data_IF_212804458391
#
_entry.id   IF_212804458391
#
_cell.length_a   1.000
_cell.length_b   1.000
_cell.length_c   1.000
_cell.angle_alpha   90.00
_cell.angle_beta   90.00
_cell.angle_gamma   90.00
#
_symmetry.space_group_name_H-M   'P 1'
#
loop_
_entity.id
_entity.type
_entity.pdbx_description
1 polymer ?
#
# COMPACT_ATOMS: atom_id res chain seq x y z
N UNK A 1 -7.08 9.15 21.02
CA UNK A 1 -6.64 8.77 20.06
C UNK A 1 -6.21 9.45 18.91
N UNK A 2 -5.44 9.53 17.92
CA UNK A 2 -5.18 10.78 17.03
C UNK A 2 -6.33 11.13 16.15
N UNK A 3 -7.06 12.17 15.94
CA UNK A 3 -7.83 11.69 14.78
C UNK A 3 -7.15 11.97 13.03
N UNK A 4 -8.07 11.01 12.11
CA UNK A 4 -7.30 11.12 10.93
C UNK A 4 -8.46 11.90 9.93
N UNK A 5 -7.73 13.08 9.54
CA UNK A 5 -8.22 13.84 8.49
C UNK A 5 -7.56 13.20 7.03
N UNK A 6 -8.54 13.21 5.94
CA UNK A 6 -8.47 13.14 4.24
C UNK A 6 -8.65 14.66 4.01
N UNK A 7 -7.54 14.64 2.75
CA UNK A 7 -7.62 16.35 2.60
C UNK A 7 -7.31 15.92 0.45
N UNK A 8 -7.89 16.61 -0.30
CA UNK A 8 -7.12 16.55 -1.45
C UNK A 8 -6.56 17.99 -1.84
N UNK A 9 -5.56 17.76 -2.22
CA UNK A 9 -4.17 19.02 -1.81
C UNK A 9 -4.27 19.07 -3.92
N UNK A 10 -4.53 19.28 -4.55
CA UNK A 10 -4.87 19.35 -5.60
C UNK A 10 -5.81 20.46 -6.21
N UNK A 11 -5.62 21.52 -7.17
CA UNK A 11 -6.65 22.26 -7.58
C UNK A 11 -8.04 21.65 -8.43
N UNK A 12 -8.90 22.01 -9.42
CA UNK A 12 -9.48 21.60 -10.30
C UNK A 12 -8.87 20.41 -11.39
N UNK A 13 -8.91 19.03 -11.52
CA UNK A 13 -8.43 17.68 -12.28
C UNK A 13 -9.18 17.16 -12.83
N UNK A 14 -8.95 17.37 -14.35
CA UNK A 14 -9.76 16.06 -15.30
C UNK A 14 -8.96 14.54 -14.91
N UNK A 15 -9.54 13.81 -14.96
CA UNK A 15 -8.76 12.26 -15.60
C UNK A 15 -9.94 11.25 -15.76
N UNK A 16 -9.32 10.24 -16.68
CA UNK A 16 -9.67 9.08 -17.31
C UNK A 16 -8.52 8.43 -17.72
N UNK A 17 -8.46 7.04 -16.99
CA UNK A 17 -7.51 6.06 -17.44
C UNK A 17 -7.57 5.17 -18.39
N UNK A 18 -6.62 5.86 -19.33
CA UNK A 18 -6.33 5.56 -20.93
C UNK A 18 -6.09 3.70 -20.60
N UNK A 19 -6.31 3.14 -20.12
CA UNK A 19 -5.99 1.72 -19.53
C UNK A 19 -3.67 1.53 -20.33
N UNK A 20 -3.03 2.06 -20.15
CA UNK A 20 -2.10 2.52 -21.20
C UNK A 20 -0.52 1.69 -19.79
N UNK A 21 -0.91 1.48 -18.61
CA UNK A 21 -0.68 0.34 -18.02
C UNK A 21 0.43 1.27 -17.35
N UNK A 22 0.50 2.23 -17.27
CA UNK A 22 1.33 3.41 -16.26
C UNK A 22 1.67 3.21 -14.88
N UNK A 23 0.15 3.03 -14.45
CA UNK A 23 0.52 2.46 -12.81
C UNK A 23 0.89 1.34 -12.54
N UNK A 24 1.10 -0.03 -13.77
CA UNK A 24 1.66 -1.39 -13.57
C UNK A 24 3.42 -1.54 -13.29
N UNK A 25 3.64 0.09 -13.52
CA UNK A 25 5.62 0.32 -13.41
C UNK A 25 5.42 0.27 -11.78
N UNK A 26 5.98 -0.78 -10.96
CA UNK A 26 6.56 -0.29 -9.61
C UNK A 26 7.79 0.07 -9.97
N UNK A 27 8.30 1.40 -9.24
CA UNK A 27 9.28 1.57 -8.61
C UNK A 27 9.98 1.20 -7.05
N UNK A 28 10.62 0.31 -7.30
CA UNK A 28 11.08 -0.06 -5.75
C UNK A 28 12.88 0.15 -5.72
N UNK A 29 12.97 1.14 -4.85
CA UNK A 29 14.29 1.67 -4.75
C UNK A 29 15.34 0.07 -4.01
N UNK A 30 16.59 0.32 -4.38
CA UNK A 30 17.02 -0.52 -3.85
C UNK A 30 18.59 -0.68 -2.66
N UNK A 31 18.22 1.10 -2.24
CA UNK A 31 18.86 1.65 -1.50
C UNK A 31 18.61 1.60 -0.05
N UNK A 32 17.18 0.70 0.08
CA UNK A 32 16.76 -0.04 1.39
C UNK A 32 16.64 -1.01 1.73
N UNK A 33 17.52 -1.14 3.41
CA UNK A 33 17.37 -2.19 3.80
C UNK A 33 15.99 -3.62 3.67
N UNK A 34 15.85 -4.89 4.05
CA UNK A 34 14.68 -5.56 4.06
C UNK A 34 13.64 -5.34 5.19
N UNK A 35 14.22 -4.60 6.15
CA UNK A 35 13.90 -4.36 7.45
C UNK A 35 13.97 -2.48 7.36
N UNK A 36 12.70 -1.60 7.10
CA UNK A 36 13.14 -0.28 7.11
C UNK A 36 12.66 0.39 8.63
N UNK A 37 13.21 0.75 9.19
CA UNK A 37 12.69 1.51 10.77
C UNK A 37 11.63 2.53 10.46
N UNK A 38 11.00 2.68 11.45
CA UNK A 38 9.67 3.23 10.96
C UNK A 38 10.54 5.15 11.15
N UNK A 39 11.70 4.99 11.50
CA UNK A 39 12.02 6.54 10.99
C UNK A 39 12.01 6.98 9.93
N UNK A 40 12.64 5.73 8.98
CA UNK A 40 12.81 6.16 7.37
C UNK A 40 11.69 5.62 6.53
N UNK A 41 10.54 5.67 7.34
CA UNK A 41 9.14 5.21 6.12
C UNK A 41 8.72 6.42 5.31
N UNK A 42 8.99 8.11 6.18
CA UNK A 42 8.65 9.05 4.47
C UNK A 42 9.44 8.74 3.71
N UNK A 43 10.71 8.80 3.62
CA UNK A 43 11.67 8.92 2.84
C UNK A 43 11.27 7.41 1.73
N UNK A 44 10.96 6.36 2.53
CA UNK A 44 10.76 5.44 1.52
C UNK A 44 9.78 5.47 1.19
N UNK A 45 8.51 5.51 1.71
CA UNK A 45 7.25 5.87 0.87
C UNK A 45 7.25 6.83 -0.47
N UNK A 46 8.19 8.22 -0.35
CA UNK A 46 8.41 8.86 -1.30
C UNK A 46 9.15 8.69 -2.50
N UNK A 47 9.95 7.62 -2.24
CA UNK A 47 10.70 6.85 -3.23
C UNK A 47 10.21 5.44 -3.68
N UNK A 48 9.41 4.95 -3.20
CA UNK A 48 8.79 3.56 -3.84
C UNK A 48 7.27 3.85 -3.80
N UNK A 49 6.50 3.04 -4.69
CA UNK A 49 4.84 2.86 -5.55
C UNK A 49 4.48 1.88 -5.42
N UNK A 50 4.84 1.00 -4.27
CA UNK A 50 4.74 -0.27 -3.50
C UNK A 50 3.34 -0.15 -3.77
N UNK A 51 1.89 -1.42 -4.66
CA UNK A 51 1.20 -1.41 -4.56
C UNK A 51 0.54 -2.67 -3.41
N UNK A 52 0.01 -1.69 -2.01
CA UNK A 52 -0.62 -2.93 -1.07
C UNK A 52 -1.76 -3.48 -1.28
N UNK A 53 -2.12 -4.40 -0.84
CA UNK A 53 -3.01 -5.58 -1.13
C UNK A 53 -3.76 -5.69 0.31
N UNK A 54 -5.37 -5.25 0.06
CA UNK A 54 -6.42 -6.00 1.16
C UNK A 54 -6.71 -7.09 1.21
N UNK A 55 -7.46 -7.91 2.09
CA UNK A 55 -7.53 -9.00 2.00
C UNK A 55 -8.58 -9.26 0.95
N UNK A 56 -9.51 -8.41 0.99
CA UNK A 56 -10.56 -7.93 -0.29
C UNK A 56 -9.73 -7.73 -1.67
N UNK A 57 -8.69 -6.89 -1.88
CA UNK A 57 -8.06 -7.25 -2.97
C UNK A 57 -7.57 -8.54 -3.24
N UNK A 58 -6.84 -9.29 -2.80
CA UNK A 58 -6.34 -10.70 -2.81
C UNK A 58 -7.45 -11.31 -3.15
N UNK A 59 -9.00 -11.41 -2.68
CA UNK A 59 -9.91 -12.57 -2.54
C UNK A 59 -10.68 -12.37 -3.92
N UNK A 60 -10.74 -11.06 -4.24
CA UNK A 60 -11.26 -10.60 -5.48
C UNK A 60 -10.34 -11.37 -7.10
N UNK A 61 -9.26 -10.90 -6.57
CA UNK A 61 -8.22 -11.56 -7.88
C UNK A 61 -8.24 -12.84 -7.56
N UNK A 62 -8.20 -13.52 -6.95
CA UNK A 62 -8.03 -14.88 -7.06
C UNK A 62 -9.00 -15.50 -7.25
N UNK A 63 -10.18 -15.08 -7.20
CA UNK A 63 -11.61 -15.39 -7.73
C UNK A 63 -11.75 -15.18 -8.83
N UNK A 64 -11.07 -13.84 -9.72
CA UNK A 64 -11.55 -13.31 -10.90
C UNK A 64 -10.40 -14.57 -11.70
N UNK A 65 -8.79 -14.68 -11.36
CA UNK A 65 -8.03 -15.26 -11.83
C UNK A 65 -8.28 -16.31 -12.14
N UNK A 66 -8.44 -17.43 -10.93
CA UNK A 66 -8.06 -18.40 -10.83
C UNK A 66 -6.60 -18.73 -9.29
N UNK A 67 -6.03 -17.64 -9.30
CA UNK A 67 -4.64 -18.12 -8.81
C UNK A 67 -4.74 -17.96 -7.66
N UNK A 68 -3.61 -18.69 -6.51
CA UNK A 68 -3.13 -18.73 -5.53
C UNK A 68 -3.06 -17.37 -4.96
N UNK A 69 -3.33 -16.33 -3.83
CA UNK A 69 -2.32 -15.74 -3.10
C UNK A 69 -0.65 -15.32 -3.42
N UNK A 70 0.25 -16.74 -3.49
CA UNK A 70 1.11 -17.27 -3.26
C UNK A 70 1.62 -16.52 -4.76
N UNK A 71 1.03 -16.46 -5.78
CA UNK A 71 1.47 -15.82 -7.31
C UNK A 71 1.54 -14.54 -7.33
N UNK A 72 0.64 -13.88 -6.92
CA UNK A 72 0.75 -12.44 -7.69
C UNK A 72 1.01 -11.24 -5.87
N UNK A 73 1.05 -12.25 -4.95
CA UNK A 73 1.28 -11.52 -3.44
C UNK A 73 2.52 -11.98 -2.96
N UNK A 74 3.24 -10.87 -2.91
CA UNK A 74 4.50 -10.31 -2.28
C UNK A 74 5.06 -9.58 -1.05
N UNK A 75 5.57 -10.71 -0.36
CA UNK A 75 5.73 -10.10 1.28
C UNK A 75 7.32 -10.68 1.36
N UNK A 76 7.95 -10.28 2.80
CA UNK A 76 9.39 -10.59 2.78
C UNK A 76 9.42 -11.79 3.76
N UNK A 77 8.32 -12.17 4.41
CA UNK A 77 8.29 -13.85 5.39
C UNK A 77 7.17 -14.29 4.16
N UNK A 78 7.24 -16.02 4.21
CA UNK A 78 6.23 -16.11 4.22
C UNK A 78 4.57 -15.65 4.15
N UNK A 79 3.92 -15.58 3.14
CA UNK A 79 2.29 -15.14 3.43
C UNK A 79 1.27 -16.76 3.90
N UNK A 80 1.66 -16.88 5.36
CA UNK A 80 1.28 -17.74 5.41
C UNK A 80 -0.31 -17.25 6.23
N UNK A 81 -1.96 -18.07 6.31
CA UNK A 81 -2.25 -17.68 7.44
C UNK A 81 -2.92 -16.44 7.93
N UNK A 82 -2.96 -15.06 6.38
CA UNK A 82 -3.16 -13.96 6.63
C UNK A 82 -2.56 -13.20 7.32
N UNK A 83 -1.73 -13.22 8.10
CA UNK A 83 -1.21 -12.66 8.91
C UNK A 83 0.00 -11.58 8.79
N UNK A 84 -0.52 -9.95 9.15
CA UNK A 84 0.76 -9.09 8.67
C UNK A 84 1.78 -8.70 9.69
N UNK A 85 1.67 -9.17 11.09
CA UNK A 85 2.40 -8.82 11.89
C UNK A 85 3.60 -10.30 11.92
N UNK A 86 4.83 -9.91 11.95
CA UNK A 86 5.57 -11.24 12.40
C UNK A 86 6.52 -10.42 13.51
N UNK A 87 6.83 -11.35 14.56
CA UNK A 87 7.50 -11.30 15.93
C UNK A 87 8.65 -11.98 15.59
N UNK A 88 9.70 -11.12 15.70
CA UNK A 88 11.45 -11.72 15.71
C UNK A 88 11.90 -11.43 17.25
N UNK A 89 12.87 -11.99 17.54
CA UNK A 89 14.07 -11.71 18.40
C UNK A 89 13.03 -11.70 19.88
N UNK A 90 12.23 -12.53 19.87
CA UNK A 90 11.34 -12.89 21.73
C UNK A 90 10.16 -11.77 21.90
N UNK A 91 10.00 -11.34 20.35
CA UNK A 91 8.99 -10.22 20.54
C UNK A 91 9.48 -8.48 21.32
N UNK A 92 11.03 -8.57 21.19
CA UNK A 92 11.81 -7.26 20.71
C UNK A 92 11.48 -6.42 19.71
N UNK A 93 11.88 -7.21 18.23
CA UNK A 93 11.14 -6.65 16.99
C UNK A 93 10.02 -7.25 16.40
N UNK A 94 9.38 -6.23 15.88
CA UNK A 94 7.78 -6.35 15.32
C UNK A 94 8.28 -5.60 14.04
N UNK A 95 7.77 -6.88 12.72
CA UNK A 95 7.98 -6.35 11.24
C UNK A 95 6.57 -6.26 11.00
N UNK A 96 5.92 -5.25 10.41
CA UNK A 96 5.11 -5.24 9.54
C UNK A 96 5.12 -5.63 7.74
N UNK A 97 4.28 -6.46 7.54
CA UNK A 97 5.19 -7.45 6.42
C UNK A 97 3.67 -7.23 5.80
N UNK A 98 3.07 -6.43 5.12
CA UNK A 98 2.15 -5.76 4.63
C UNK A 98 2.42 -6.81 3.38
N UNK A 99 1.03 -7.59 2.79
CA UNK A 99 1.28 -7.71 1.44
C UNK A 99 0.89 -6.81 0.37
N UNK A 100 1.57 -6.80 -1.02
CA UNK A 100 1.70 -5.42 -1.69
C UNK A 100 2.01 -7.24 -3.20
N UNK A 101 1.75 -5.68 -4.11
CA UNK A 101 1.50 -6.92 -5.76
C UNK A 101 2.63 -7.01 -5.90
N UNK A 102 3.29 -8.54 -6.11
CA UNK A 102 4.46 -8.83 -7.08
C UNK A 102 4.58 -7.96 -8.34
N UNK A 103 5.80 -8.17 -8.34
CA UNK A 103 6.54 -7.73 -9.88
C UNK A 103 7.12 -8.60 -10.59
N UNK A 104 7.02 -8.86 -11.46
CA UNK A 104 8.54 -9.34 -12.54
C UNK A 104 9.65 -8.87 -12.39
N UNK A 105 10.63 -9.66 -12.86
CA UNK A 105 11.80 -9.04 -12.88
C UNK A 105 12.11 -7.70 -13.60
N UNK A 106 11.53 -7.46 -13.64
CA UNK A 106 11.65 -6.42 -15.15
C UNK A 106 11.07 -4.76 -14.43
N UNK A 107 10.41 -5.16 -12.83
CA UNK A 107 9.72 -4.20 -12.39
C UNK A 107 8.24 -4.24 -12.81
N UNK A 108 7.41 -4.58 -13.59
CA UNK A 108 5.95 -4.67 -14.12
C UNK A 108 5.28 -5.38 -13.37
N UNK A 109 4.33 -5.21 -12.95
CA UNK A 109 3.19 -5.29 -12.37
C UNK A 109 3.23 -6.72 -12.99
N UNK A 110 2.84 -8.02 -11.82
CA UNK A 110 2.48 -9.44 -12.69
C UNK A 110 1.23 -9.79 -13.32
N UNK A 111 0.56 -8.73 -13.40
CA UNK A 111 -0.79 -8.55 -14.15
C UNK A 111 -0.53 -7.80 -15.29
N UNK A 112 0.08 -7.73 -15.35
CA UNK A 112 0.84 -6.58 -16.65
C UNK A 112 1.65 -7.49 -17.89
N UNK A 113 0.80 -7.40 -19.01
CA UNK A 113 1.15 -7.87 -20.61
C UNK A 113 1.51 -7.02 -21.29
N UNK A 114 0.24 -6.28 -22.15
CA UNK A 114 0.22 -5.52 -22.86
C UNK A 114 -1.12 -3.91 -22.35
N UNK A 115 -1.22 -4.55 -21.08
CA UNK A 115 -2.44 -3.93 -20.48
C UNK A 115 -2.94 -4.77 -19.07
N UNK A 116 -3.46 -4.37 -18.13
CA UNK A 116 -3.95 -4.71 -16.87
C UNK A 116 -4.65 -5.97 -16.97
N UNK A 117 -3.97 -7.20 -16.99
CA UNK A 117 -5.00 -8.28 -17.28
C UNK A 117 -6.13 -8.72 -16.38
N UNK A 118 -6.23 -7.61 -15.18
CA UNK A 118 -6.83 -7.85 -13.84
C UNK A 118 -7.73 -6.60 -13.72
N UNK A 119 -7.94 -5.88 -15.18
CA UNK A 119 -8.40 -4.20 -14.59
C UNK A 119 -9.59 -4.01 -14.50
N UNK A 120 -10.63 -5.10 -14.46
CA UNK A 120 -12.03 -5.35 -13.88
C UNK A 120 -12.25 -5.48 -11.96
N UNK A 121 -10.78 -5.74 -11.85
CA UNK A 121 -11.05 -6.15 -10.32
C UNK A 121 -9.64 -5.76 -9.12
N UNK A 122 -9.10 -4.35 -10.05
CA UNK A 122 -8.01 -3.33 -9.59
C UNK A 122 -8.16 -3.64 -8.32
N UNK A 123 -7.09 -3.75 -7.55
CA UNK A 123 -7.11 -3.23 -6.18
C UNK A 123 -7.59 -1.76 -5.61
N UNK A 124 -7.94 -1.17 -4.50
CA UNK A 124 -8.43 0.15 -4.53
C UNK A 124 -6.92 0.71 -4.54
N UNK A 125 -5.99 0.68 -4.05
CA UNK A 125 -4.55 1.47 -4.44
C UNK A 125 -4.24 1.58 -5.90
N UNK A 126 -4.71 0.43 -7.26
CA UNK A 126 -4.48 0.96 -8.59
C UNK A 126 -5.60 1.34 -8.89
N UNK A 127 -6.98 1.92 -8.33
CA UNK A 127 -8.25 2.34 -8.76
C UNK A 127 -7.66 3.77 -8.83
N UNK A 128 -6.86 4.05 -7.27
CA UNK A 128 -6.93 5.63 -6.96
C UNK A 128 -5.57 5.92 -7.93
N UNK A 129 -5.06 4.95 -8.45
CA UNK A 129 -3.74 6.28 -9.14
C UNK A 129 -4.53 7.22 -10.33
N UNK A 130 -4.00 7.95 -10.92
CA UNK A 130 -2.90 8.61 -10.57
C UNK A 130 -2.54 9.33 -9.17
N UNK A 131 -3.55 9.39 -8.25
CA UNK A 131 -3.86 10.19 -6.95
C UNK A 131 -3.11 9.05 -6.10
N UNK A 132 -2.00 9.85 -5.20
CA UNK A 132 -1.26 9.40 -4.24
C UNK A 132 -1.44 9.99 -2.99
N UNK A 133 -1.51 9.24 -1.67
CA UNK A 133 -1.55 9.73 -0.34
C UNK A 133 -0.06 9.77 -0.01
N UNK A 134 0.09 11.10 1.09
CA UNK A 134 1.31 11.56 1.71
C UNK A 134 0.35 11.45 3.52
N UNK A 135 1.47 10.66 3.87
CA UNK A 135 0.79 10.95 5.68
C UNK A 135 1.91 11.96 6.25
N UNK A 136 0.96 12.79 6.99
CA UNK A 136 1.83 14.15 7.76
C UNK A 136 0.92 13.76 9.36
N UNK A 137 1.75 14.30 10.12
CA UNK A 137 0.84 14.74 11.29
C UNK A 137 1.23 16.31 11.60
N UNK A 138 0.01 16.38 12.10
CA UNK A 138 -0.19 17.86 12.22
C UNK A 138 0.49 18.65 13.56
N UNK A 139 0.52 19.51 14.02
CA UNK A 139 0.98 20.67 15.44
C UNK A 139 0.21 19.76 16.16
N UNK A 140 -1.34 19.19 16.44
CA UNK A 140 -1.58 18.94 17.56
C UNK A 140 -1.50 17.23 17.39
N UNK A 141 -0.98 16.48 16.82
CA UNK A 141 -0.25 15.10 16.89
C UNK A 141 -1.37 14.47 15.80
N UNK A 142 -2.09 14.81 15.00
CA UNK A 142 -3.20 14.16 14.32
C UNK A 142 -2.77 14.02 13.04
N UNK A 143 -3.18 12.76 12.64
CA UNK A 143 -2.82 12.25 11.38
C UNK A 143 -3.71 13.21 9.86
N UNK A 144 -2.88 13.50 9.30
CA UNK A 144 -3.34 14.27 7.54
C UNK A 144 -3.22 13.38 6.09
N UNK A 145 -4.37 13.15 5.90
CA UNK A 145 -3.66 11.89 4.89
C UNK A 145 -3.87 13.04 3.62
N UNK A 146 -2.78 13.27 2.37
CA UNK A 146 -2.99 14.68 1.74
C UNK A 146 -2.93 13.87 0.52
N UNK A 147 -3.75 14.14 -0.18
CA UNK A 147 -3.96 13.59 -1.96
C UNK A 147 -3.35 14.48 -3.11
N UNK A 148 -2.66 14.22 -3.43
CA UNK A 148 -1.68 14.41 -4.61
C UNK A 148 -1.72 14.01 -5.86
N UNK A 149 -1.35 14.64 -6.95
CA UNK A 149 -1.85 13.97 -8.63
C UNK A 149 -0.56 14.19 -9.08
N UNK A 150 -0.15 12.76 -9.59
CA UNK A 150 0.62 12.36 -10.15
C UNK A 150 0.54 12.74 -12.05
N UNK A 151 0.91 14.27 -12.00
CA UNK A 151 0.73 14.97 -13.37
C UNK A 151 1.23 14.55 -14.78
N UNK A 152 2.27 13.14 -14.58
CA UNK A 152 2.71 12.66 -15.42
C UNK A 152 2.31 11.82 -16.29
N UNK A 153 1.02 11.07 -15.58
CA UNK A 153 0.34 10.42 -15.80
C UNK A 153 -0.69 10.57 -17.25
N UNK A 154 -0.36 9.71 -18.36
CA UNK A 154 -1.13 9.62 -19.79
C UNK A 154 -2.55 10.28 -19.51
N UNK A 155 -3.47 10.22 -18.11
CA UNK A 155 -4.97 10.33 -18.21
C UNK A 155 -5.36 11.50 -17.42
N UNK A 156 -4.07 12.29 -17.02
CA UNK A 156 -4.56 13.30 -16.08
C UNK A 156 -4.63 14.72 -17.18
N UNK A 157 -5.82 15.82 -17.25
CA UNK A 157 -6.41 16.47 -17.98
C UNK A 157 -7.30 15.81 -19.23
N UNK A 158 -7.46 14.62 -18.80
CA UNK A 158 -8.80 14.26 -19.88
C UNK A 158 -9.90 13.50 -19.20
N UNK A 159 -10.69 13.32 -19.72
CA UNK A 159 -12.28 12.59 -19.21
C UNK A 159 -13.51 14.06 -18.06
N UNK A 160 -13.50 13.29 -17.31
CA UNK A 160 -14.45 14.43 -16.16
C UNK A 160 -13.38 15.13 -15.10
N UNK A 161 -14.17 16.17 -14.60
CA UNK A 161 -13.93 16.42 -13.48
C UNK A 161 -14.40 15.89 -12.26
N UNK A 162 -12.52 15.25 -11.75
CA UNK A 162 -12.75 14.46 -10.40
C UNK A 162 -13.13 15.17 -9.09
N UNK A 163 -14.60 14.45 -8.61
CA UNK A 163 -15.05 14.76 -7.43
C UNK A 163 -13.78 14.78 -6.61
N UNK A 164 -13.23 15.85 -5.51
CA UNK A 164 -11.70 15.57 -4.50
C UNK A 164 -13.02 14.89 -3.10
N UNK A 165 -14.32 15.19 -2.86
CA UNK A 165 -14.79 14.54 -2.36
C UNK A 165 -14.99 13.10 -2.00
N UNK A 166 -15.46 12.79 -2.92
CA UNK A 166 -15.46 11.38 -3.14
C UNK A 166 -14.10 10.84 -3.33
N UNK A 167 -13.13 11.35 -3.46
CA UNK A 167 -11.69 10.89 -3.35
C UNK A 167 -10.77 10.79 -2.30
N UNK A 168 -11.68 11.52 -1.24
CA UNK A 168 -11.55 11.89 -0.11
C UNK A 168 -11.95 10.70 0.78
N UNK A 169 -13.37 10.07 0.68
CA UNK A 169 -14.26 9.62 0.89
C UNK A 169 -13.40 7.74 0.63
N UNK A 170 -12.89 7.74 -0.43
CA UNK A 170 -11.82 6.73 -1.04
C UNK A 170 -10.78 6.13 -0.28
N UNK A 171 -10.03 7.36 -0.19
CA UNK A 171 -8.58 7.16 0.63
C UNK A 171 -9.30 6.98 1.77
N UNK A 172 -9.91 7.40 3.01
CA UNK A 172 -10.23 7.25 3.72
C UNK A 172 -11.03 5.85 4.40
N UNK A 173 -11.60 5.19 3.44
CA UNK A 173 -11.80 3.78 3.64
C UNK A 173 -10.84 3.18 3.94
N UNK A 174 -10.06 2.79 2.45
CA UNK A 174 -8.71 2.35 2.13
C UNK A 174 -8.01 2.37 3.60
N UNK A 175 -7.34 3.32 3.90
CA UNK A 175 -6.56 3.47 4.62
C UNK A 175 -7.10 3.01 6.29
N UNK A 176 -8.28 3.46 6.24
CA UNK A 176 -8.88 2.54 7.60
C UNK A 176 -9.21 1.14 7.35
N UNK A 177 -9.45 0.88 6.75
CA UNK A 177 -9.17 -0.77 6.38
C UNK A 177 -7.80 -1.76 6.60
N UNK A 178 -6.77 -0.78 5.82
CA UNK A 178 -5.03 -1.42 6.08
C UNK A 178 -5.00 -1.14 7.82
N UNK A 179 -4.94 0.44 8.29
CA UNK A 179 -4.80 0.61 9.46
C UNK A 179 -5.24 -0.37 10.49
N UNK A 180 -7.01 -0.52 10.53
CA UNK A 180 -7.62 -1.15 11.39
C UNK A 180 -7.17 -2.53 12.10
N UNK A 181 -6.84 -3.36 10.26
CA UNK A 181 -6.33 -4.95 10.65
C UNK A 181 -5.21 -5.23 11.26
N UNK A 182 -4.06 -3.90 11.04
CA UNK A 182 -3.00 -4.09 12.02
C UNK A 182 -2.77 -3.51 13.25
N UNK A 183 -3.16 -2.95 13.06
CA UNK A 183 -3.94 -2.12 15.04
C UNK A 183 -4.21 -3.09 15.62
N UNK A 184 -5.58 -3.92 15.19
CA UNK A 184 -5.97 -4.80 15.94
C UNK A 184 -5.18 -6.17 16.30
N UNK A 185 -4.12 -6.53 15.07
CA UNK A 185 -3.18 -7.62 15.75
C UNK A 185 -1.96 -7.44 15.90
N UNK A 186 -1.53 -6.21 15.92
CA UNK A 186 -0.61 -5.57 17.24
C UNK A 186 -1.07 -5.84 18.67
N UNK A 187 -2.40 -5.47 18.73
CA UNK A 187 -2.84 -5.21 20.09
C UNK A 187 -3.55 -6.41 20.74
N UNK A 188 -3.99 -7.04 19.79
CA UNK A 188 -3.67 -8.64 20.18
C UNK A 188 -2.53 -9.54 20.33
N UNK A 189 -1.20 -9.05 20.14
CA UNK A 189 0.24 -9.64 20.37
C UNK A 189 0.40 -9.05 21.56
N UNK A 190 0.17 -7.58 21.67
CA UNK A 190 0.77 -7.19 23.20
C UNK A 190 -0.10 -7.73 24.03
N UNK A 191 -1.74 -7.70 24.29
CA UNK A 191 -1.93 -8.41 25.11
C UNK A 191 -1.93 -10.15 25.37
N UNK A 192 -1.47 -10.51 24.32
CA UNK A 192 -0.91 -12.14 24.53
C UNK A 192 0.56 -12.27 25.28
N UNK A 193 1.03 -10.92 25.52
CA UNK A 193 2.04 -11.11 26.17
C UNK A 193 3.46 -11.03 24.70
N UNK A 194 3.09 -11.26 23.82
CA UNK A 194 3.90 -11.87 22.40
C UNK A 194 5.26 -10.60 21.88
N UNK A 195 4.58 -9.28 22.35
CA UNK A 195 5.31 -8.21 22.10
C UNK A 195 5.99 -7.80 23.06
N UNK A 196 7.00 -7.59 23.48
CA UNK A 196 7.62 -6.84 24.64
C UNK A 196 7.37 -5.17 24.48
N UNK A 197 7.29 -4.66 25.97
CA UNK A 197 6.52 -3.36 25.86
C UNK A 197 8.36 -2.50 25.44
N UNK A 198 7.90 -1.48 24.65
CA UNK A 198 8.72 -0.93 23.38
C UNK A 198 9.80 -1.65 22.68
N UNK A 199 9.15 -2.75 22.25
CA UNK A 199 9.01 -3.00 20.90
C UNK A 199 9.92 -2.36 19.75
N UNK A 200 10.91 -2.47 19.01
CA UNK A 200 11.08 -1.62 17.75
C UNK A 200 10.22 -2.13 16.62
N UNK A 201 9.91 -1.27 16.20
CA UNK A 201 8.90 -1.75 14.93
C UNK A 201 9.01 -1.47 13.55
N UNK A 202 9.16 -2.25 12.63
CA UNK A 202 10.06 -2.09 11.14
C UNK A 202 8.78 -2.67 10.37
N UNK A 203 9.04 -1.78 9.08
CA UNK A 203 8.01 -2.30 7.86
C UNK A 203 8.90 -2.71 6.82
N UNK A 204 8.67 -4.00 6.29
CA UNK A 204 9.13 -4.98 5.48
C UNK A 204 9.47 -3.90 3.54
N UNK A 205 10.32 -4.63 3.21
CA UNK A 205 10.83 -4.35 1.62
C UNK A 205 10.80 -5.81 1.10
N UNK A 206 8.85 -5.52 0.76
CA UNK A 206 8.70 -6.76 -0.02
C UNK A 206 9.26 -6.92 -1.55
N UNK A 207 9.80 -7.90 -1.86
CA UNK A 207 10.29 -8.16 -3.30
C UNK A 207 11.16 -7.78 -3.76
N UNK A 208 12.29 -7.45 -3.01
CA UNK A 208 13.90 -7.55 -3.17
C UNK A 208 14.24 -8.58 -4.12
N UNK A 209 15.48 -8.37 -4.68
CA UNK A 209 16.03 -9.16 -5.57
C UNK A 209 16.47 -10.65 -4.51
N UNK A 210 15.58 -11.80 -4.98
CA UNK A 210 15.91 -13.28 -4.46
C UNK A 210 17.02 -13.40 -4.77
N UNK A 211 18.12 -13.55 -3.88
CA UNK A 211 19.20 -14.73 -4.21
C UNK A 211 18.40 -15.77 -4.23
#
# INVERSE_FOLDING_TARGET
>A
MPRVFVRAAFGEVRFECQRCGSCCHHRRPREFDLLIPMEQIEDFVARSNLIYLTVQDISRISKKTGKSPAEFVDTLYPYRDGRFVRILREGQDVVLDLPVMRSKPDTTCIFYTEGCSVYGVRPAACRLFPFFVKENITAEGDLLLEIGVNSTCPGVGKGALVDGHELERLVADHFSSRSIAVAEEVKSLLRAGRIAPGARIFRSLPGGPRT
#
